data_IF_926135824236
#
_entry.id   IF_926135824236
#
_cell.length_a   1.000
_cell.length_b   1.000
_cell.length_c   1.000
_cell.angle_alpha   90.00
_cell.angle_beta   90.00
_cell.angle_gamma   90.00
#
_symmetry.space_group_name_H-M   'P 1'
#
loop_
_entity.id
_entity.type
_entity.pdbx_description
1 polymer ?
#
# COMPACT_ATOMS: atom_id res chain seq x y z
N UNK A 1 -28.12 15.46 -18.04
CA UNK A 1 -27.31 14.53 -17.03
C UNK A 1 -27.05 14.80 -16.07
N UNK A 2 -26.14 15.50 -16.10
CA UNK A 2 -25.52 15.97 -14.85
C UNK A 2 -25.95 17.14 -13.56
N UNK A 3 -27.02 17.31 -13.92
CA UNK A 3 -28.20 17.78 -12.73
C UNK A 3 -28.84 16.77 -12.08
N UNK A 4 -29.18 15.59 -12.61
CA UNK A 4 -30.11 14.79 -12.43
C UNK A 4 -29.23 13.86 -11.57
N UNK A 5 -27.93 13.53 -11.77
CA UNK A 5 -27.45 12.96 -10.92
C UNK A 5 -26.94 14.06 -9.61
N UNK A 6 -27.05 15.12 -9.68
CA UNK A 6 -27.05 16.13 -8.70
C UNK A 6 -27.38 16.34 -7.78
N UNK A 7 -28.97 15.67 -8.04
CA UNK A 7 -30.61 15.77 -7.38
C UNK A 7 -30.33 14.47 -6.94
N UNK A 8 -29.77 13.30 -7.03
CA UNK A 8 -30.43 11.91 -6.65
C UNK A 8 -28.73 12.01 -5.58
N UNK A 9 -27.71 12.76 -5.79
CA UNK A 9 -26.82 12.39 -4.55
C UNK A 9 -26.95 13.24 -4.04
N UNK A 10 -27.79 14.94 -3.46
CA UNK A 10 -28.27 15.59 -2.31
C UNK A 10 -29.18 14.74 -1.57
N UNK A 11 -30.55 13.85 -2.13
CA UNK A 11 -31.10 13.07 -1.49
C UNK A 11 -30.51 12.21 -0.73
N UNK A 12 -29.90 11.03 -1.50
CA UNK A 12 -28.44 10.44 -0.63
C UNK A 12 -28.08 10.45 0.18
N UNK A 13 -27.72 12.16 0.44
CA UNK A 13 -26.56 12.38 1.81
C UNK A 13 -28.07 13.17 2.89
N UNK A 14 -29.00 13.39 1.95
CA UNK A 14 -30.51 13.75 3.21
C UNK A 14 -30.35 12.45 3.65
N UNK A 15 -30.86 11.80 3.28
CA UNK A 15 -31.49 10.39 3.67
C UNK A 15 -30.42 9.90 4.95
N UNK A 16 -28.86 9.91 4.57
CA UNK A 16 -28.05 9.59 5.42
C UNK A 16 -28.45 10.19 6.36
N UNK A 17 -28.47 11.81 6.52
CA UNK A 17 -28.49 12.67 7.61
C UNK A 17 -29.67 12.50 8.20
N UNK A 18 -30.87 12.27 7.21
CA UNK A 18 -32.00 11.87 7.91
C UNK A 18 -31.67 10.96 9.32
N UNK A 19 -31.22 9.34 8.63
CA UNK A 19 -31.21 8.23 9.19
C UNK A 19 -30.63 8.44 10.71
N UNK A 20 -29.17 9.30 10.42
CA UNK A 20 -28.27 9.59 11.82
C UNK A 20 -29.11 10.00 12.73
N UNK A 21 -29.92 11.42 12.42
CA UNK A 21 -30.20 12.32 13.32
C UNK A 21 -31.60 11.05 13.99
N UNK A 22 -32.45 10.37 13.46
CA UNK A 22 -33.00 9.46 14.13
C UNK A 22 -32.87 8.18 15.24
N UNK A 23 -31.35 8.01 14.36
CA UNK A 23 -30.40 7.00 15.11
C UNK A 23 -30.16 7.66 16.67
N UNK A 24 -29.49 8.64 16.65
CA UNK A 24 -29.13 9.69 17.99
C UNK A 24 -30.28 10.08 18.52
N UNK A 25 -31.50 10.47 18.47
CA UNK A 25 -32.59 10.32 18.85
C UNK A 25 -32.83 9.45 19.37
N UNK A 26 -32.83 8.28 18.84
CA UNK A 26 -33.41 7.01 19.48
C UNK A 26 -32.69 6.52 20.59
N UNK A 27 -31.19 6.48 20.73
CA UNK A 27 -30.29 6.40 21.23
C UNK A 27 -30.00 7.06 22.66
N UNK A 28 -30.43 8.51 22.84
CA UNK A 28 -30.65 8.94 23.63
C UNK A 28 -32.19 8.94 24.64
N UNK A 29 -33.12 8.68 24.17
CA UNK A 29 -34.01 7.74 24.66
C UNK A 29 -33.72 6.57 25.77
N UNK A 30 -32.98 5.42 25.06
CA UNK A 30 -33.12 4.44 25.51
C UNK A 30 -31.96 5.04 26.53
N UNK A 31 -30.94 5.35 26.31
CA UNK A 31 -29.98 6.13 27.44
C UNK A 31 -30.99 6.59 28.72
N UNK A 32 -32.26 8.01 28.69
CA UNK A 32 -32.38 8.20 29.34
C UNK A 32 -33.89 7.00 29.89
N UNK A 33 -33.75 5.93 29.49
CA UNK A 33 -34.62 4.93 30.15
C UNK A 33 -33.61 4.23 30.73
N UNK A 34 -32.48 3.66 30.16
CA UNK A 34 -31.60 3.02 31.00
C UNK A 34 -31.51 3.68 32.78
N UNK A 35 -31.53 5.30 32.49
CA UNK A 35 -30.85 5.88 33.96
C UNK A 35 -32.13 5.95 34.66
N UNK A 36 -33.46 5.62 34.57
CA UNK A 36 -34.52 5.45 35.52
C UNK A 36 -34.57 4.39 36.16
N UNK A 37 -35.63 4.48 37.33
CA UNK A 37 -35.22 3.34 38.23
C UNK A 37 -36.32 1.97 37.73
N UNK A 38 -36.59 0.81 37.75
CA UNK A 38 -36.96 -0.03 37.12
C UNK A 38 -38.48 0.07 37.21
N UNK A 39 -38.97 0.28 38.53
CA UNK A 39 -40.09 0.93 39.39
C UNK A 39 -40.74 2.06 38.72
N UNK A 40 -40.29 2.99 38.07
CA UNK A 40 -40.63 4.00 37.52
C UNK A 40 -41.59 3.93 35.84
N UNK A 41 -40.85 2.73 35.07
CA UNK A 41 -40.56 2.26 34.20
C UNK A 41 -42.32 2.18 33.44
N UNK A 42 -42.79 2.73 32.76
CA UNK A 42 -44.10 1.74 32.14
C UNK A 42 -44.40 0.49 31.27
N UNK A 43 -44.67 -0.26 31.19
CA UNK A 43 -45.11 -1.46 30.80
C UNK A 43 -44.04 -1.73 28.83
N UNK A 44 -44.57 -0.10 28.43
CA UNK A 44 -44.25 0.07 26.85
C UNK A 44 -42.79 0.45 27.16
N UNK A 45 -42.12 1.25 28.15
CA UNK A 45 -40.55 1.44 28.33
C UNK A 45 -40.23 0.21 28.58
N UNK A 46 -40.57 -0.32 29.13
CA UNK A 46 -40.02 -1.86 29.52
C UNK A 46 -39.90 -3.00 28.34
N UNK A 47 -40.82 -3.22 27.71
CA UNK A 47 -40.78 -3.73 26.23
C UNK A 47 -39.79 -3.15 25.66
N UNK A 48 -39.44 -1.83 25.17
CA UNK A 48 -38.53 -0.82 24.08
C UNK A 48 -37.29 -1.47 24.85
N UNK A 49 -37.08 -1.19 26.43
CA UNK A 49 -35.50 -1.73 26.52
C UNK A 49 -34.92 -2.91 26.03
N UNK A 50 -36.48 -4.34 26.48
CA UNK A 50 -35.96 -5.02 26.11
C UNK A 50 -35.67 -5.80 24.68
N UNK A 51 -36.44 -4.96 24.05
CA UNK A 51 -36.37 -5.35 22.43
C UNK A 51 -34.70 -4.55 21.59
N UNK A 52 -34.65 -3.25 22.55
CA UNK A 52 -32.87 -3.11 22.68
C UNK A 52 -31.89 -4.25 22.90
N UNK A 53 -31.94 -4.80 23.92
CA UNK A 53 -31.36 -5.68 24.74
C UNK A 53 -30.87 -6.74 23.35
N UNK A 54 -32.38 -7.36 23.21
CA UNK A 54 -31.92 -8.33 22.36
C UNK A 54 -31.80 -7.68 20.69
N UNK A 55 -31.91 -6.68 20.48
CA UNK A 55 -30.45 -6.17 19.31
C UNK A 55 -29.50 -5.92 18.84
N UNK A 56 -29.26 -5.05 20.67
CA UNK A 56 -27.44 -5.00 20.93
C UNK A 56 -27.17 -6.65 21.22
N UNK A 57 -27.45 -7.42 21.97
CA UNK A 57 -26.82 -9.14 21.71
C UNK A 57 -26.68 -9.55 20.14
N UNK A 58 -27.70 -9.31 19.75
CA UNK A 58 -27.53 -9.82 18.00
C UNK A 58 -26.72 -8.87 17.28
N UNK A 59 -26.58 -7.80 17.72
CA UNK A 59 -25.18 -7.02 16.82
C UNK A 59 -23.72 -7.21 17.07
N UNK A 60 -23.71 -7.93 18.54
CA UNK A 60 -22.62 -8.37 19.14
C UNK A 60 -22.21 -9.72 18.94
N UNK A 61 -23.20 -10.59 18.39
CA UNK A 61 -23.04 -11.92 17.71
C UNK A 61 -22.68 -11.68 16.28
N UNK A 62 -23.49 -10.91 15.90
CA UNK A 62 -23.03 -10.86 14.25
C UNK A 62 -21.36 -9.88 14.02
N UNK A 63 -20.96 -9.24 15.01
CA UNK A 63 -19.83 -8.70 14.80
C UNK A 63 -18.72 -9.93 15.65
N UNK A 64 -18.98 -10.14 16.42
CA UNK A 64 -17.96 -11.40 16.75
C UNK A 64 -18.18 -12.92 15.58
N UNK A 65 -18.99 -13.03 14.98
CA UNK A 65 -18.85 -13.67 14.22
C UNK A 65 -18.41 -13.28 12.76
N UNK A 66 -18.36 -11.81 12.33
CA UNK A 66 -18.02 -11.39 11.24
C UNK A 66 -16.31 -10.83 11.44
N UNK A 67 -15.80 -10.39 12.58
CA UNK A 67 -14.45 -10.77 12.57
C UNK A 67 -13.84 -12.03 12.64
N UNK A 68 -14.49 -13.57 13.17
CA UNK A 68 -14.52 -14.70 13.57
C UNK A 68 -13.63 -15.15 11.81
N UNK A 69 -14.86 -14.45 10.92
CA UNK A 69 -14.71 -14.83 9.64
C UNK A 69 -13.33 -14.12 9.07
N UNK A 70 -13.44 -12.72 9.38
CA UNK A 70 -12.07 -11.78 8.86
C UNK A 70 -11.26 -12.48 9.18
N UNK A 71 -10.55 -12.93 10.45
CA UNK A 71 -9.30 -13.51 10.87
C UNK A 71 -9.17 -14.98 9.87
N UNK A 72 -10.08 -15.58 9.69
CA UNK A 72 -9.93 -16.93 8.53
C UNK A 72 -9.63 -16.47 7.93
N UNK A 73 -10.52 -15.62 6.97
CA UNK A 73 -10.01 -14.71 5.29
C UNK A 73 -8.46 -14.78 5.60
N UNK A 74 -7.83 -13.83 6.60
CA UNK A 74 -6.87 -13.15 6.94
C UNK A 74 -5.65 -14.47 6.85
N UNK A 75 -6.64 -15.15 7.92
CA UNK A 75 -4.80 -16.30 8.09
C UNK A 75 -4.63 -17.69 6.83
N UNK A 76 -6.60 -17.75 5.82
CA UNK A 76 -5.99 -18.24 4.64
C UNK A 76 -5.19 -17.56 3.16
N UNK A 77 -5.45 -16.21 3.61
CA UNK A 77 -4.16 -15.11 2.65
C UNK A 77 -2.85 -15.50 2.87
N UNK A 78 -3.16 -15.24 4.32
CA UNK A 78 -1.46 -15.29 4.57
C UNK A 78 -0.94 -16.59 4.27
N UNK A 79 -1.37 -17.71 4.33
CA UNK A 79 -0.77 -18.87 4.47
C UNK A 79 -1.02 -19.35 2.69
N UNK A 80 -1.61 -18.62 1.54
CA UNK A 80 -1.49 -18.71 0.47
C UNK A 80 -0.89 -17.90 0.04
N UNK A 81 -0.27 -16.50 0.75
CA UNK A 81 0.78 -15.75 0.00
C UNK A 81 2.04 -16.42 0.35
N UNK A 82 2.48 -17.17 2.02
CA UNK A 82 3.55 -18.07 2.42
C UNK A 82 4.03 -19.54 1.24
N UNK A 83 2.68 -19.76 0.85
CA UNK A 83 2.89 -21.04 0.09
C UNK A 83 3.60 -20.65 -1.08
N UNK A 84 2.82 -19.24 -1.88
CA UNK A 84 3.27 -18.62 -2.94
C UNK A 84 4.94 -18.27 -3.23
N UNK A 85 4.98 -17.15 -1.76
CA UNK A 85 6.13 -17.14 -1.75
C UNK A 85 7.40 -18.02 -1.39
N UNK A 86 7.11 -19.35 -0.95
CA UNK A 86 7.87 -20.58 -0.91
C UNK A 86 8.06 -21.13 -2.41
N UNK A 87 7.52 -21.41 -2.80
CA UNK A 87 7.12 -21.74 -4.30
C UNK A 87 8.20 -20.77 -5.38
N UNK A 88 8.21 -19.19 -4.97
CA UNK A 88 8.88 -18.39 -5.84
C UNK A 88 9.84 -18.10 -5.41
N UNK A 89 10.56 -18.39 -4.27
CA UNK A 89 11.15 -18.05 -3.13
C UNK A 89 12.57 -17.30 -3.92
N UNK A 90 13.26 -18.30 -4.81
CA UNK A 90 14.17 -17.49 -5.39
C UNK A 90 14.28 -16.50 -6.55
N UNK A 91 13.08 -16.39 -7.32
CA UNK A 91 12.37 -15.41 -8.54
C UNK A 91 12.67 -14.19 -7.52
N UNK A 92 11.92 -14.47 -6.44
CA UNK A 92 11.49 -13.11 -5.67
C UNK A 92 12.38 -12.76 -5.06
N UNK A 93 14.04 -13.13 -4.63
CA UNK A 93 14.92 -12.75 -3.80
C UNK A 93 15.59 -12.13 -4.98
N UNK A 94 15.76 -13.00 -6.35
CA UNK A 94 15.95 -11.84 -7.46
C UNK A 94 16.03 -11.54 -8.01
N UNK A 95 14.55 -10.91 -7.92
CA UNK A 95 14.09 -9.28 -8.19
C UNK A 95 14.05 -8.29 -7.05
N UNK A 96 14.04 -8.69 -5.64
CA UNK A 96 14.35 -8.03 -5.46
C UNK A 96 16.01 -7.43 -5.37
N UNK A 97 16.85 -7.93 -5.59
CA UNK A 97 17.99 -7.96 -5.41
C UNK A 97 18.78 -6.98 -7.07
N UNK A 98 17.76 -7.25 -7.91
CA UNK A 98 17.76 -6.37 -9.17
C UNK A 98 17.24 -4.72 -8.52
N UNK A 99 15.87 -4.56 -8.46
CA UNK A 99 15.20 -3.37 -7.65
C UNK A 99 16.16 -2.70 -6.57
N UNK A 100 17.05 -3.03 -5.61
CA UNK A 100 18.21 -2.66 -4.28
C UNK A 100 19.11 -2.71 -5.21
N UNK A 101 19.75 -3.01 -6.25
CA UNK A 101 21.06 -3.24 -7.03
C UNK A 101 20.51 -1.32 -8.09
N UNK A 102 19.41 -1.37 -8.62
CA UNK A 102 18.82 0.01 -9.02
C UNK A 102 18.57 0.84 -8.64
N UNK A 103 18.51 1.05 -7.24
CA UNK A 103 17.75 2.00 -6.47
C UNK A 103 19.23 2.47 -5.89
N UNK A 104 20.55 1.88 -5.92
CA UNK A 104 21.61 2.04 -4.89
C UNK A 104 22.43 2.82 -6.36
N UNK A 105 22.35 2.50 -7.60
CA UNK A 105 23.22 2.57 -8.96
C UNK A 105 22.31 4.03 -9.23
N UNK A 106 21.19 4.13 -9.03
CA UNK A 106 20.93 5.45 -9.84
C UNK A 106 21.38 6.82 -9.09
N UNK A 107 21.48 6.61 -7.77
CA UNK A 107 22.33 7.46 -7.11
C UNK A 107 24.01 8.08 -7.21
N UNK A 108 24.27 6.53 -7.25
CA UNK A 108 26.16 6.97 -7.40
C UNK A 108 26.49 8.18 -8.77
N UNK A 109 25.76 8.19 -9.81
CA UNK A 109 26.17 8.82 -10.66
C UNK A 109 26.29 10.59 -10.36
N UNK A 110 25.46 10.85 -9.67
CA UNK A 110 24.54 11.80 -9.73
C UNK A 110 25.92 12.95 -8.23
N UNK A 111 26.59 11.67 -7.37
CA UNK A 111 27.53 12.02 -6.73
C UNK A 111 28.90 12.09 -7.09
N UNK A 112 28.93 11.39 -8.25
CA UNK A 112 30.04 11.48 -8.60
C UNK A 112 30.64 12.36 -10.65
N UNK A 113 29.46 12.65 -10.73
CA UNK A 113 30.04 13.79 -11.47
C UNK A 113 30.10 14.95 -11.15
N UNK A 114 30.71 15.89 -11.55
CA UNK A 114 31.31 16.98 -11.25
C UNK A 114 30.52 18.35 -11.47
N UNK A 115 28.95 18.16 -12.24
CA UNK A 115 27.75 18.88 -12.15
C UNK A 115 26.89 18.37 -12.38
N UNK A 116 26.37 17.64 -11.58
CA UNK A 116 25.30 16.21 -11.45
C UNK A 116 24.15 17.44 -12.47
N UNK A 117 23.78 18.46 -11.32
CA UNK A 117 22.42 19.44 -11.88
C UNK A 117 22.56 19.59 -13.51
N UNK A 118 23.36 19.82 -14.36
CA UNK A 118 23.81 19.56 -15.73
C UNK A 118 23.72 18.65 -16.57
N UNK A 119 23.37 17.31 -15.95
CA UNK A 119 23.37 16.16 -16.38
C UNK A 119 22.07 15.46 -16.49
N UNK A 120 20.84 15.10 -17.48
CA UNK A 120 20.37 14.75 -17.45
C UNK A 120 20.32 12.77 -17.78
N UNK A 121 19.49 12.23 -17.09
CA UNK A 121 19.29 10.49 -17.50
C UNK A 121 18.85 10.65 -19.26
N UNK A 122 19.69 9.78 -19.59
CA UNK A 122 19.14 10.31 -21.23
C UNK A 122 18.48 8.39 -20.99
N UNK A 123 19.39 7.41 -21.20
CA UNK A 123 18.91 5.86 -21.24
C UNK A 123 19.72 5.02 -20.16
N UNK A 124 18.64 4.17 -20.16
CA UNK A 124 18.88 3.07 -18.76
C UNK A 124 18.57 2.13 -19.17
N UNK A 125 19.64 1.00 -19.33
CA UNK A 125 19.69 -0.57 -20.26
C UNK A 125 19.86 -1.61 -18.60
N UNK A 126 18.93 -2.50 -18.69
CA UNK A 126 19.19 -3.78 -17.82
C UNK A 126 19.40 -4.84 -18.63
N UNK A 127 20.20 -5.30 -18.01
CA UNK A 127 21.05 -6.81 -18.70
C UNK A 127 21.60 -7.60 -17.72
N UNK A 128 20.86 -8.84 -18.20
CA UNK A 128 21.55 -10.39 -16.92
C UNK A 128 22.22 -10.69 -18.06
N UNK A 129 23.74 -11.43 -17.56
CA UNK A 129 24.10 -11.57 -18.69
C UNK A 129 24.90 -12.76 -17.37
N UNK A 130 25.83 -13.68 -17.98
CA UNK A 130 26.61 -14.78 -17.38
C UNK A 130 28.16 -14.28 -17.50
N UNK A 131 29.23 -14.26 -16.42
CA UNK A 131 30.36 -13.76 -16.20
C UNK A 131 31.05 -15.32 -15.79
N UNK A 132 31.96 -15.80 -16.39
CA UNK A 132 32.76 -17.02 -15.74
C UNK A 132 31.36 -18.01 -15.21
N UNK A 133 30.29 -18.19 -15.84
CA UNK A 133 29.43 -19.23 -15.67
C UNK A 133 28.41 -18.60 -14.80
N UNK A 134 28.71 -17.71 -13.62
CA UNK A 134 28.10 -16.88 -12.82
C UNK A 134 26.91 -15.96 -12.97
N UNK A 135 25.58 -15.57 -12.88
CA UNK A 135 24.85 -15.25 -13.28
C UNK A 135 24.96 -13.61 -12.44
N UNK A 136 25.13 -12.49 -13.83
CA UNK A 136 25.20 -10.74 -13.33
C UNK A 136 24.49 -10.24 -14.13
N UNK A 137 23.74 -9.49 -13.03
CA UNK A 137 22.50 -8.32 -13.44
C UNK A 137 23.71 -6.81 -13.94
N UNK A 138 23.70 -6.34 -14.76
CA UNK A 138 24.20 -5.18 -15.30
C UNK A 138 22.91 -4.12 -15.25
N UNK A 139 23.20 -2.85 -14.78
CA UNK A 139 22.92 -1.58 -15.38
C UNK A 139 23.50 -0.68 -15.78
N UNK A 140 23.56 -0.41 -17.53
CA UNK A 140 23.98 0.74 -17.59
C UNK A 140 23.37 2.16 -17.79
N UNK A 141 23.85 2.97 -17.12
CA UNK A 141 23.38 4.36 -17.36
C UNK A 141 24.09 5.12 -18.55
N UNK A 142 23.20 5.83 -19.05
CA UNK A 142 23.83 7.08 -19.98
C UNK A 142 23.10 8.37 -19.47
N UNK A 143 24.10 9.39 -18.89
CA UNK A 143 23.63 10.18 -18.54
C UNK A 143 24.08 11.60 -20.04
N UNK A 144 23.14 12.90 -20.08
CA UNK A 144 23.89 13.80 -20.98
C UNK A 144 23.90 15.17 -20.59
N UNK A 145 24.44 15.78 -20.55
CA UNK A 145 24.24 17.23 -20.43
C UNK A 145 25.37 18.27 -20.91
N UNK A 146 25.05 19.58 -20.57
CA UNK A 146 25.63 21.13 -21.55
C UNK A 146 26.73 21.22 -19.74
N UNK A 147 28.05 21.48 -20.52
CA UNK A 147 29.31 21.98 -19.76
C UNK A 147 28.70 23.65 -19.84
N UNK A 148 29.57 24.37 -19.01
CA UNK A 148 29.90 25.36 -18.74
C UNK A 148 30.00 26.44 -20.33
N UNK A 149 30.62 26.01 -21.00
CA UNK A 149 30.89 26.31 -22.80
C UNK A 149 29.80 26.28 -23.55
N UNK A 150 28.42 25.33 -23.19
CA UNK A 150 27.39 24.75 -23.94
C UNK A 150 27.91 23.98 -24.93
N UNK A 151 28.93 22.98 -24.88
CA UNK A 151 29.02 22.28 -25.70
C UNK A 151 28.39 20.69 -24.88
N UNK A 152 27.80 19.88 -25.62
CA UNK A 152 27.06 18.73 -24.83
C UNK A 152 28.17 17.22 -24.43
N UNK A 153 28.30 17.12 -23.60
CA UNK A 153 29.00 15.56 -22.98
C UNK A 153 27.88 14.68 -22.39
N UNK A 154 28.53 13.51 -22.79
CA UNK A 154 28.06 12.35 -22.23
C UNK A 154 28.68 11.56 -21.66
N UNK A 155 28.40 10.79 -20.49
CA UNK A 155 28.99 10.13 -19.56
C UNK A 155 27.87 8.90 -18.95
N UNK A 156 28.42 7.51 -19.88
CA UNK A 156 28.40 6.62 -19.20
C UNK A 156 29.04 5.71 -18.21
N UNK A 157 28.08 5.19 -17.43
CA UNK A 157 27.98 4.71 -16.09
C UNK A 157 27.26 2.97 -16.30
N UNK A 158 27.99 2.11 -15.48
CA UNK A 158 27.68 1.01 -15.54
C UNK A 158 28.15 0.31 -14.27
N UNK A 159 27.26 -0.60 -13.67
CA UNK A 159 26.70 -0.87 -12.11
C UNK A 159 26.69 -2.52 -12.16
N UNK A 160 26.64 -3.40 -11.42
CA UNK A 160 26.68 -4.69 -11.91
C UNK A 160 27.06 -5.17 -10.38
N UNK A 161 26.23 -6.85 -10.61
CA UNK A 161 25.99 -7.24 -9.21
C UNK A 161 26.06 -9.01 -9.61
N UNK A 162 26.83 -9.67 -8.74
CA UNK A 162 26.52 -10.94 -9.01
C UNK A 162 24.85 -11.31 -8.27
N UNK A 163 23.70 -12.42 -8.96
CA UNK A 163 22.85 -12.97 -8.77
C UNK A 163 23.23 -13.87 -7.54
N UNK A 164 23.94 -14.66 -8.02
CA UNK A 164 23.97 -15.84 -7.11
C UNK A 164 24.83 -15.61 -5.68
N UNK A 165 25.42 -14.59 -5.31
CA UNK A 165 25.52 -14.23 -4.20
C UNK A 165 25.14 -12.72 -3.66
N UNK A 166 24.15 -12.75 -2.88
CA UNK A 166 23.52 -11.61 -1.94
C UNK A 166 23.91 -10.61 -1.19
N UNK A 167 25.39 -11.18 -0.97
CA UNK A 167 26.55 -10.31 0.29
C UNK A 167 27.46 -9.33 -1.36
N UNK A 168 27.92 -9.80 -2.56
CA UNK A 168 28.69 -9.32 -3.21
C UNK A 168 28.43 -7.89 -3.18
N UNK A 169 29.52 -6.83 -3.29
CA UNK A 169 29.32 -5.65 -3.41
C UNK A 169 28.66 -5.04 -4.70
N UNK A 170 27.67 -4.00 -4.54
CA UNK A 170 27.99 -3.47 -6.00
C UNK A 170 29.03 -2.73 -6.47
N UNK A 171 29.35 -3.28 -7.98
CA UNK A 171 30.35 -2.56 -8.19
C UNK A 171 30.29 -1.90 -9.85
N UNK A 172 30.77 -0.48 -9.55
CA UNK A 172 30.64 0.35 -10.51
C UNK A 172 31.72 0.91 -11.01
N UNK A 173 31.21 1.49 -12.15
CA UNK A 173 32.61 2.56 -13.10
C UNK A 173 32.08 3.03 -14.09
N UNK A 174 32.74 4.67 -14.41
CA UNK A 174 32.47 5.32 -15.08
C UNK A 174 33.42 4.47 -16.65
N UNK A 175 32.70 4.35 -18.00
CA UNK A 175 33.05 4.45 -18.91
C UNK A 175 33.20 5.16 -20.22
N UNK A 176 33.50 4.76 -20.93
CA UNK A 176 33.49 5.55 -22.54
C UNK A 176 33.16 5.19 -23.47
#
# INVERSE_FOLDING_TARGET
>A
MKKILQFLLLLLIGFVVYMKYETDKKREYIEQLQSKPVSQLTKKEKQDLAEHEEFEKQRLVRRAEAEKEERKRKAEEERKAHEYYLAHKDEIERDKLKRDMHFACSEMPKLSLKYPKTYEEDHVILEERKLNGRPIYFLYIEFSGTNAFGVRMSQKFQCYRYLDDPKAPIMHSFYN
#
